data_IF_077379056357
#
_entry.id   IF_077379056357
#
_cell.length_a   1.000
_cell.length_b   1.000
_cell.length_c   1.000
_cell.angle_alpha   90.00
_cell.angle_beta   90.00
_cell.angle_gamma   90.00
#
_symmetry.space_group_name_H-M   'P 1'
#
loop_
_entity.id
_entity.type
_entity.pdbx_description
1 polymer ?
#
# COMPACT_ATOMS: atom_id res chain seq x y z
N UNK A 1 -0.15 -13.38 -27.40
CA UNK A 1 -0.95 -13.26 -26.60
C UNK A 1 -0.97 -11.70 -26.08
N UNK A 2 -2.66 -11.98 -26.44
CA UNK A 2 -2.90 -10.33 -26.75
C UNK A 2 -2.50 -9.60 -25.06
N UNK A 3 -1.80 -9.34 -24.22
CA UNK A 3 -2.01 -8.87 -23.15
C UNK A 3 -2.95 -7.14 -23.12
N UNK A 4 -3.91 -7.31 -22.50
CA UNK A 4 -4.63 -6.25 -22.21
C UNK A 4 -3.93 -5.10 -22.14
N UNK A 5 -4.14 -4.07 -23.00
CA UNK A 5 -4.18 -2.52 -22.37
C UNK A 5 -5.29 -1.99 -21.84
N UNK A 6 -4.90 -1.47 -20.51
CA UNK A 6 -5.60 -0.76 -19.65
C UNK A 6 -4.81 -0.19 -19.03
N UNK A 7 -4.49 1.30 -19.14
CA UNK A 7 -3.51 2.26 -18.74
C UNK A 7 -3.66 2.93 -17.56
N UNK A 8 -4.26 1.64 -16.42
CA UNK A 8 -3.99 2.15 -14.97
C UNK A 8 -3.84 1.22 -14.22
N UNK A 9 -2.32 1.34 -13.97
CA UNK A 9 -2.01 -0.09 -13.07
C UNK A 9 -2.93 -1.10 -11.75
N UNK A 10 -3.23 -1.62 -12.11
CA UNK A 10 -4.34 -2.44 -10.90
C UNK A 10 -3.80 -2.63 -9.91
N UNK A 11 -4.44 -2.76 -8.82
CA UNK A 11 -4.59 -2.76 -7.11
C UNK A 11 -3.08 -3.32 -6.87
N UNK A 12 -3.06 -4.92 -7.83
CA UNK A 12 -2.01 -5.70 -7.20
C UNK A 12 -0.72 -5.26 -7.53
N UNK A 13 -0.45 -4.41 -9.10
CA UNK A 13 0.67 -3.71 -9.28
C UNK A 13 0.74 -2.19 -8.07
N UNK A 14 0.04 -1.71 -7.68
CA UNK A 14 0.08 -0.57 -6.87
C UNK A 14 0.88 -1.22 -5.70
N UNK A 15 0.02 -2.33 -4.88
CA UNK A 15 0.84 -3.06 -3.74
C UNK A 15 1.88 -3.74 -3.96
N UNK A 16 2.14 -4.42 -5.32
CA UNK A 16 3.79 -4.51 -5.30
C UNK A 16 4.76 -3.48 -5.18
N UNK A 17 4.49 -2.64 -5.91
CA UNK A 17 5.16 -1.41 -5.99
C UNK A 17 5.80 -0.84 -4.44
N UNK A 18 4.45 -0.93 -4.17
CA UNK A 18 4.91 -0.25 -2.86
C UNK A 18 5.29 -1.48 -1.52
N UNK A 19 4.91 -2.68 -1.90
CA UNK A 19 5.66 -3.79 -1.57
C UNK A 19 7.48 -3.84 -1.62
N UNK A 20 7.71 -3.56 -3.29
CA UNK A 20 8.97 -3.21 -3.20
C UNK A 20 9.56 -2.02 -2.94
N UNK A 21 8.93 -1.10 -2.44
CA UNK A 21 9.39 0.40 -1.76
C UNK A 21 9.80 -0.22 -0.83
N UNK A 22 8.70 -0.73 0.51
CA UNK A 22 9.11 -0.85 1.57
C UNK A 22 10.00 -1.87 2.00
N UNK A 23 10.38 -3.17 1.16
CA UNK A 23 11.52 -4.06 1.15
C UNK A 23 13.28 -2.87 0.80
N UNK A 24 13.10 -2.10 0.06
CA UNK A 24 14.26 -1.71 -0.13
C UNK A 24 14.51 -0.33 0.47
N UNK A 25 13.06 0.28 1.81
CA UNK A 25 13.73 1.25 2.36
C UNK A 25 14.74 1.27 3.38
N UNK A 26 15.73 1.83 2.93
CA UNK A 26 16.85 1.59 4.56
C UNK A 26 16.38 2.52 5.39
N UNK A 27 15.33 3.24 5.53
CA UNK A 27 14.88 4.01 6.70
C UNK A 27 14.21 3.46 7.80
N UNK A 28 13.70 2.24 6.97
CA UNK A 28 12.72 1.19 8.29
C UNK A 28 13.79 0.46 9.06
N UNK A 29 13.46 0.01 9.58
CA UNK A 29 14.43 -0.38 10.74
C UNK A 29 13.63 -1.92 10.20
N UNK A 30 14.31 -3.91 10.59
CA UNK A 30 13.76 -4.86 9.93
C UNK A 30 12.45 -5.06 10.73
N UNK A 31 11.73 -4.59 12.00
CA UNK A 31 10.80 -4.14 12.34
C UNK A 31 9.60 -4.06 11.45
N UNK A 32 10.07 -2.63 11.37
CA UNK A 32 9.30 -1.44 10.83
C UNK A 32 8.53 -1.81 9.39
N UNK A 33 9.69 -2.70 8.69
CA UNK A 33 9.43 -3.39 7.61
C UNK A 33 8.82 -4.32 7.46
N UNK A 34 8.82 -5.25 8.25
CA UNK A 34 8.15 -6.45 8.30
C UNK A 34 6.57 -6.06 8.74
N UNK A 35 6.71 -5.38 9.41
CA UNK A 35 4.92 -4.83 10.25
C UNK A 35 4.36 -4.07 8.66
N UNK A 36 4.92 -3.45 8.15
CA UNK A 36 4.22 -2.33 7.03
C UNK A 36 4.39 -3.27 5.75
N UNK A 37 4.87 -4.53 5.36
CA UNK A 37 5.05 -5.28 4.68
C UNK A 37 3.58 -6.13 4.81
N UNK A 38 3.29 -7.09 6.17
CA UNK A 38 1.97 -6.96 6.78
C UNK A 38 0.85 -6.13 6.10
N UNK A 39 1.25 -5.13 6.62
CA UNK A 39 -0.07 -4.06 6.08
C UNK A 39 -0.18 -4.33 4.52
N UNK A 40 1.23 -4.42 3.39
CA UNK A 40 0.64 -4.19 1.77
C UNK A 40 -0.07 -5.72 2.02
N UNK A 41 0.36 -6.73 2.72
CA UNK A 41 -0.28 -7.81 2.27
C UNK A 41 -1.92 -7.87 2.67
N UNK A 42 -2.13 -7.47 4.09
CA UNK A 42 -4.15 -6.99 4.33
C UNK A 42 -4.24 -6.48 2.89
N UNK A 43 -4.27 -5.16 2.76
CA UNK A 43 -4.43 -4.39 1.44
C UNK A 43 -4.80 -5.15 0.05
N UNK A 44 -3.89 -6.18 -0.33
CA UNK A 44 -4.29 -7.43 -1.41
C UNK A 44 -5.42 -8.29 -0.71
N UNK A 45 -4.98 -8.63 0.32
CA UNK A 45 -6.34 -9.88 0.95
C UNK A 45 -7.82 -8.49 0.96
N UNK A 46 -7.66 -7.38 1.16
CA UNK A 46 -9.03 -6.76 1.15
C UNK A 46 -9.57 -6.46 -0.69
N UNK A 47 -8.25 -5.85 -1.38
CA UNK A 47 -8.63 -6.21 -2.96
C UNK A 47 -9.08 -7.33 -3.40
N UNK A 48 -8.98 -8.59 -2.71
CA UNK A 48 -9.80 -9.52 -3.71
C UNK A 48 -10.96 -9.23 -3.36
N UNK A 49 -11.42 -9.01 -2.38
CA UNK A 49 -13.05 -8.75 -1.80
C UNK A 49 -12.98 -7.33 -1.00
N UNK A 50 -13.47 -6.32 -1.53
CA UNK A 50 -13.15 -4.72 -0.75
C UNK A 50 -15.13 -4.63 -0.82
N UNK A 51 -15.56 -5.52 -1.09
CA UNK A 51 -17.23 -5.31 -0.67
C UNK A 51 -17.86 -5.73 1.00
N UNK A 52 -16.75 -6.72 1.63
CA UNK A 52 -16.75 -7.30 2.81
C UNK A 52 -16.43 -6.05 4.01
N UNK A 53 -17.79 -5.62 4.71
CA UNK A 53 -17.70 -4.40 5.69
C UNK A 53 -16.64 -5.02 6.58
N UNK A 54 -15.76 -6.39 6.86
CA UNK A 54 -14.70 -6.61 7.76
C UNK A 54 -13.90 -6.19 6.91
N UNK A 55 -13.40 -5.97 5.46
CA UNK A 55 -11.95 -5.71 4.99
C UNK A 55 -12.11 -4.57 4.51
N UNK A 56 -12.96 -3.73 4.30
CA UNK A 56 -13.15 -2.22 4.59
C UNK A 56 -12.27 -1.70 5.65
N UNK A 57 -12.67 -2.08 7.14
CA UNK A 57 -12.27 -1.62 8.47
C UNK A 57 -10.85 -2.54 8.83
N UNK A 58 -10.29 -3.20 7.71
CA UNK A 58 -8.95 -4.14 7.87
C UNK A 58 -7.88 -3.39 6.87
N UNK A 59 -8.76 -2.69 5.70
CA UNK A 59 -8.04 -2.16 4.98
C UNK A 59 -7.85 -0.18 5.47
N UNK A 60 -8.49 0.30 6.23
CA UNK A 60 -8.60 1.48 6.85
C UNK A 60 -7.28 1.40 7.46
N UNK A 61 -7.07 0.14 8.82
CA UNK A 61 -6.26 -0.04 9.70
C UNK A 61 -4.88 -0.36 8.88
N UNK A 62 -4.84 -0.59 7.91
CA UNK A 62 -3.36 -0.81 7.06
C UNK A 62 -3.12 0.40 6.28
N UNK A 63 -4.01 1.15 5.82
CA UNK A 63 -3.70 2.57 5.32
C UNK A 63 -3.44 3.43 6.20
N UNK A 64 -4.09 3.69 7.79
CA UNK A 64 -3.08 4.41 8.46
C UNK A 64 -2.17 4.28 9.16
N UNK A 65 -1.72 2.27 9.41
CA UNK A 65 -0.42 2.29 9.76
C UNK A 65 0.63 2.62 8.71
N UNK A 66 0.28 2.34 7.33
CA UNK A 66 1.39 2.86 6.58
C UNK A 66 1.39 4.02 6.31
N UNK A 67 0.39 5.21 6.30
CA UNK A 67 0.54 6.09 6.47
C UNK A 67 1.13 6.48 8.02
N UNK A 68 1.13 6.07 9.01
CA UNK A 68 2.12 6.47 10.61
C UNK A 68 3.04 6.54 10.30
N UNK A 69 3.62 4.97 9.69
CA UNK A 69 5.15 4.68 8.78
C UNK A 69 5.97 5.45 8.70
N UNK A 70 4.93 6.20 7.20
CA UNK A 70 5.92 7.17 6.46
C UNK A 70 5.98 8.08 7.20
N UNK A 71 4.83 9.06 7.51
CA UNK A 71 4.99 10.01 8.96
C UNK A 71 5.97 10.45 9.39
N UNK A 72 6.67 8.96 9.40
CA UNK A 72 8.38 9.39 10.95
C UNK A 72 9.17 8.85 10.03
N UNK A 73 9.01 9.35 8.68
CA UNK A 73 10.35 9.09 7.98
C UNK A 73 10.71 10.53 7.57
N UNK A 74 11.70 11.01 6.60
CA UNK A 74 12.17 12.42 6.35
C UNK A 74 11.36 12.56 4.64
N UNK A 75 11.01 13.20 4.85
CA UNK A 75 10.56 13.61 3.37
C UNK A 75 11.17 13.30 1.60
N UNK A 76 12.59 13.44 2.11
CA UNK A 76 13.12 12.71 1.33
C UNK A 76 13.42 11.22 1.09
N UNK A 77 12.99 10.45 2.00
CA UNK A 77 12.87 9.19 1.89
C UNK A 77 11.88 8.41 0.31
N UNK A 78 12.76 7.67 -0.47
CA UNK A 78 12.41 6.88 -1.56
C UNK A 78 10.76 6.27 -1.38
N UNK A 79 10.68 5.58 0.54
CA UNK A 79 9.73 5.43 0.69
C UNK A 79 8.63 6.51 0.98
N UNK A 80 8.42 7.58 1.55
CA UNK A 80 7.87 8.67 1.61
C UNK A 80 7.36 9.25 0.08
N UNK A 81 8.12 9.47 -0.32
CA UNK A 81 7.95 9.64 -2.38
C UNK A 81 6.78 8.76 -2.68
N UNK A 82 7.40 7.50 -2.56
CA UNK A 82 6.82 6.22 -3.59
C UNK A 82 4.88 6.41 -2.80
N UNK A 83 4.86 5.94 -1.25
CA UNK A 83 3.95 6.08 -0.46
C UNK A 83 2.92 7.27 -0.47
N UNK A 84 3.26 8.19 -0.74
CA UNK A 84 2.50 9.49 -1.29
C UNK A 84 2.14 9.55 -2.55
N UNK A 85 2.49 8.67 -3.38
CA UNK A 85 1.98 8.57 -5.20
C UNK A 85 1.43 7.35 -4.73
N UNK A 86 1.48 6.45 -3.90
CA UNK A 86 1.02 4.89 -4.34
C UNK A 86 -0.71 4.45 -3.10
N UNK A 87 -0.10 5.10 -2.36
CA UNK A 87 -1.59 5.01 -1.01
C UNK A 87 -2.51 5.49 -1.78
N UNK A 88 -2.56 6.92 -2.09
CA UNK A 88 -4.01 6.99 -2.60
C UNK A 88 -4.06 6.46 -3.45
N UNK A 89 -3.93 6.31 -4.64
CA UNK A 89 -4.61 5.18 -5.63
C UNK A 89 -4.28 3.32 -5.45
N UNK A 90 -4.06 3.23 -4.17
CA UNK A 90 -4.57 1.96 -3.41
C UNK A 90 -5.80 2.53 -2.65
N UNK A 91 -6.03 3.32 -1.64
CA UNK A 91 -7.41 3.65 -1.31
C UNK A 91 -8.04 4.03 -2.55
N UNK A 92 -8.15 4.27 -3.52
CA UNK A 92 -9.33 4.85 -4.29
C UNK A 92 -9.56 3.50 -4.98
N UNK A 93 -8.71 2.86 -5.50
CA UNK A 93 -9.35 1.67 -6.20
C UNK A 93 -9.76 0.56 -4.52
N UNK A 94 -9.36 0.58 -3.95
CA UNK A 94 -9.94 -0.56 -2.70
C UNK A 94 -11.71 0.41 -2.04
N UNK A 95 -11.71 1.06 -2.42
CA UNK A 95 -12.96 2.10 -1.35
C UNK A 95 -12.94 2.54 -0.42
N UNK A 96 -11.95 2.93 -0.01
CA UNK A 96 -11.51 3.07 1.51
C UNK A 96 -11.07 4.69 1.59
N UNK A 97 -11.90 5.61 2.51
CA UNK A 97 -11.44 6.62 2.52
C UNK A 97 -9.74 7.06 3.08
N UNK A 98 -9.56 8.23 3.01
CA UNK A 98 -8.19 8.78 2.75
C UNK A 98 -7.95 9.85 3.60
#
# INVERSE_FOLDING_TARGET
MPESTTEQPGIKELLTELQTAIASATELSEKGKTNALEQVKTLAEVGQNPEQPEKKSLGEKAMIFLKGTIANLPDTAKLAEASSKLLPLIAKALGLPM
#
